data_IF_059723744947
#
_entry.id   IF_059723744947
#
_cell.length_a   1.000
_cell.length_b   1.000
_cell.length_c   1.000
_cell.angle_alpha   90.00
_cell.angle_beta   90.00
_cell.angle_gamma   90.00
#
_symmetry.space_group_name_H-M   'P 1'
#
loop_
_entity.id
_entity.type
_entity.pdbx_description
1 polymer ?
#
# COMPACT_ATOMS: atom_id res chain seq x y z
N UNK A 1 -15.90 70.77 -28.29
CA UNK A 1 -16.56 69.37 -28.85
C UNK A 1 -15.90 68.26 -28.87
N UNK A 2 -15.03 67.93 -27.79
CA UNK A 2 -14.30 66.70 -28.36
C UNK A 2 -14.83 65.19 -27.43
N UNK A 3 -15.35 64.49 -27.84
CA UNK A 3 -15.46 63.41 -27.59
C UNK A 3 -14.40 62.06 -28.06
N UNK A 4 -13.94 61.81 -26.90
CA UNK A 4 -12.97 60.51 -26.55
C UNK A 4 -13.46 59.37 -26.48
N UNK A 5 -14.27 58.41 -27.43
CA UNK A 5 -14.50 57.11 -27.03
C UNK A 5 -13.36 56.33 -26.21
N UNK A 6 -13.38 56.03 -25.00
CA UNK A 6 -12.85 54.81 -24.54
C UNK A 6 -13.20 53.65 -25.18
N UNK A 7 -12.29 52.97 -26.32
CA UNK A 7 -12.54 51.53 -26.16
C UNK A 7 -11.82 50.63 -25.16
N UNK A 8 -12.61 50.46 -24.54
CA UNK A 8 -12.29 49.54 -23.04
C UNK A 8 -11.94 48.04 -23.70
N UNK A 9 -10.68 47.63 -24.61
CA UNK A 9 -9.80 46.11 -24.35
C UNK A 9 -10.40 45.30 -23.39
N UNK A 10 -11.45 44.31 -24.01
CA UNK A 10 -12.02 43.74 -22.82
C UNK A 10 -10.82 42.52 -22.87
N UNK A 11 -10.12 42.59 -21.77
CA UNK A 11 -9.35 41.52 -20.98
C UNK A 11 -9.93 40.33 -20.96
N UNK A 12 -9.57 39.66 -21.80
CA UNK A 12 -9.71 38.16 -21.97
C UNK A 12 -9.31 37.40 -20.67
N UNK A 13 -9.83 37.36 -19.33
CA UNK A 13 -9.53 36.77 -18.21
C UNK A 13 -9.01 35.45 -18.36
N UNK A 14 -8.09 34.98 -18.55
CA UNK A 14 -7.14 33.61 -18.40
C UNK A 14 -7.50 33.00 -17.13
N UNK A 15 -8.68 32.16 -17.77
CA UNK A 15 -8.68 30.62 -16.95
C UNK A 15 -7.40 30.77 -16.00
N UNK A 16 -7.71 30.64 -14.59
CA UNK A 16 -5.58 29.77 -13.79
C UNK A 16 -6.00 28.81 -14.08
N UNK A 17 -5.11 28.28 -14.89
CA UNK A 17 -4.87 26.72 -14.78
C UNK A 17 -4.21 26.41 -13.76
N UNK A 18 -4.89 25.19 -12.82
CA UNK A 18 -4.19 24.76 -11.58
C UNK A 18 -3.35 23.78 -11.38
N UNK A 19 -2.52 23.60 -11.27
CA UNK A 19 -1.48 22.38 -11.23
C UNK A 19 -1.41 21.37 -10.23
N UNK A 20 -0.92 20.21 -10.36
CA UNK A 20 -0.50 19.22 -9.50
C UNK A 20 -0.71 18.02 -10.38
N UNK A 21 -0.24 16.89 -9.56
CA UNK A 21 -0.57 15.50 -10.27
C UNK A 21 -1.86 15.01 -9.67
N UNK A 22 -2.28 15.23 -8.35
CA UNK A 22 -3.41 14.73 -7.67
C UNK A 22 -3.50 16.12 -6.75
N UNK A 23 -4.67 15.74 -6.03
CA UNK A 23 -5.55 16.73 -4.93
C UNK A 23 -4.61 17.54 -3.82
N UNK A 24 -4.47 18.91 -3.16
CA UNK A 24 -5.83 19.68 -3.99
C UNK A 24 -4.39 20.11 -4.96
N UNK A 25 -5.34 20.44 -6.57
CA UNK A 25 -4.80 21.21 -7.60
C UNK A 25 -4.86 22.93 -7.31
N UNK A 26 -3.62 23.49 -6.63
CA UNK A 26 -3.45 24.36 -6.96
C UNK A 26 -2.53 25.60 -8.03
N UNK A 27 -2.58 27.30 -7.71
CA UNK A 27 -1.82 27.68 -9.19
C UNK A 27 -0.48 27.30 -9.31
N UNK A 28 -0.21 27.23 -8.12
CA UNK A 28 1.48 26.68 -8.08
C UNK A 28 1.71 25.44 -8.43
N UNK A 29 0.59 24.38 -7.72
CA UNK A 29 1.10 22.96 -8.03
C UNK A 29 1.62 22.41 -6.88
N UNK A 30 2.39 23.18 -5.70
CA UNK A 30 3.00 23.02 -4.45
C UNK A 30 2.52 22.14 -3.25
N UNK A 31 0.73 22.42 -3.49
CA UNK A 31 -0.08 21.70 -2.11
C UNK A 31 -0.18 20.02 -2.60
N UNK A 32 0.13 19.84 -4.08
CA UNK A 32 -0.45 18.86 -4.00
C UNK A 32 0.30 17.69 -3.44
N UNK A 33 -0.56 16.49 -3.04
CA UNK A 33 0.10 15.13 -1.96
C UNK A 33 0.92 14.60 -2.85
N UNK A 34 1.49 13.94 -3.89
CA UNK A 34 1.99 13.60 -4.44
C UNK A 34 2.76 13.95 -5.45
N UNK A 35 4.08 14.03 -6.05
CA UNK A 35 4.69 14.47 -7.40
C UNK A 35 4.10 13.18 -8.74
N UNK A 36 4.54 13.68 -9.52
CA UNK A 36 4.18 12.56 -10.94
C UNK A 36 5.21 11.39 -10.33
N UNK A 37 4.96 10.15 -11.08
CA UNK A 37 5.78 9.49 -11.21
C UNK A 37 7.06 9.59 -11.84
N UNK A 38 8.39 8.54 -11.83
CA UNK A 38 8.74 7.90 -11.03
C UNK A 38 8.53 7.89 -9.83
N UNK A 39 8.16 6.90 -8.89
CA UNK A 39 7.74 7.12 -7.45
C UNK A 39 9.20 5.86 -6.83
N UNK A 40 9.93 6.76 -5.82
CA UNK A 40 10.89 5.78 -5.30
C UNK A 40 10.53 5.11 -3.57
N UNK A 41 10.62 4.15 -4.01
CA UNK A 41 10.50 3.46 -2.12
C UNK A 41 11.66 2.73 -1.62
N UNK A 42 11.60 3.19 -0.13
CA UNK A 42 12.60 1.97 0.49
C UNK A 42 11.86 1.99 2.08
N UNK A 43 11.93 0.78 2.58
CA UNK A 43 11.85 0.82 3.74
C UNK A 43 12.11 -0.86 4.43
N UNK A 44 12.02 -0.70 5.68
CA UNK A 44 12.54 -1.85 6.55
C UNK A 44 11.09 -2.59 6.55
N UNK A 45 10.94 -3.49 6.47
CA UNK A 45 9.85 -4.48 6.45
C UNK A 45 9.51 -5.84 7.41
N UNK A 46 8.90 -5.93 8.11
CA UNK A 46 8.54 -7.40 8.59
C UNK A 46 7.26 -7.90 7.44
N UNK A 47 7.45 -9.38 7.43
CA UNK A 47 6.25 -10.36 6.37
C UNK A 47 6.04 -11.35 7.30
N UNK A 48 4.70 -11.54 7.44
CA UNK A 48 4.28 -12.84 8.10
C UNK A 48 3.33 -13.78 7.63
N UNK A 49 3.87 -15.16 7.05
CA UNK A 49 3.04 -16.15 5.87
C UNK A 49 2.01 -16.46 7.01
N UNK A 50 0.48 -16.27 6.70
CA UNK A 50 -0.27 -17.00 7.49
C UNK A 50 -0.94 -17.59 6.53
N UNK A 51 -2.30 -18.75 6.91
CA UNK A 51 -3.63 -19.37 6.36
C UNK A 51 -4.73 -18.57 6.63
N UNK A 52 -5.41 -18.10 5.85
CA UNK A 52 -6.96 -18.01 6.60
C UNK A 52 -7.41 -19.65 6.17
N UNK A 53 -8.70 -19.35 6.19
CA UNK A 53 -10.04 -19.94 5.46
C UNK A 53 -10.13 -19.90 4.25
N UNK A 54 -10.08 -20.68 3.75
CA UNK A 54 -10.26 -20.13 2.22
C UNK A 54 -11.71 -19.96 1.61
N UNK A 55 -12.78 -20.41 2.08
CA UNK A 55 -13.92 -19.68 2.11
C UNK A 55 -13.57 -17.80 2.06
N UNK A 56 -12.74 -17.83 3.24
CA UNK A 56 -13.16 -15.89 3.86
C UNK A 56 -12.08 -15.16 2.92
N UNK A 57 -11.14 -15.97 2.51
CA UNK A 57 -10.28 -15.54 1.47
C UNK A 57 -10.43 -15.47 -0.21
N UNK A 58 -11.62 -15.86 -0.44
CA UNK A 58 -12.64 -16.29 -1.94
C UNK A 58 -13.50 -15.19 -1.51
N UNK A 59 -14.23 -14.81 -0.38
CA UNK A 59 -15.13 -14.09 -0.42
C UNK A 59 -14.74 -12.46 -0.45
N UNK A 60 -13.50 -12.49 -0.28
CA UNK A 60 -13.13 -10.58 -0.58
C UNK A 60 -12.34 -10.47 -2.02
N UNK A 61 -12.70 -11.70 -3.03
CA UNK A 61 -11.95 -11.50 -4.21
C UNK A 61 -13.16 -10.37 -5.05
N UNK A 62 -12.80 -9.51 -5.69
CA UNK A 62 -13.66 -8.70 -6.63
C UNK A 62 -13.42 -9.18 -8.07
N UNK A 63 -14.31 -9.15 -8.38
CA UNK A 63 -15.21 -9.08 -10.25
C UNK A 63 -13.90 -9.94 -10.64
N UNK A 64 -13.30 -11.23 -11.62
CA UNK A 64 -12.73 -10.71 -12.38
C UNK A 64 -11.34 -11.25 -11.44
N UNK A 65 -11.36 -11.97 -10.89
CA UNK A 65 -10.38 -12.55 -9.80
C UNK A 65 -10.86 -13.69 -9.55
N UNK A 66 -10.39 -14.97 -9.76
CA UNK A 66 -10.78 -16.01 -9.19
C UNK A 66 -9.90 -16.68 -7.59
N UNK A 67 -10.54 -17.70 -6.86
CA UNK A 67 -9.54 -18.34 -5.45
C UNK A 67 -8.90 -19.34 -6.22
N UNK A 68 -7.38 -18.98 -5.39
CA UNK A 68 -6.47 -20.06 -6.02
C UNK A 68 -6.47 -21.50 -4.99
N UNK A 69 -7.62 -22.29 -5.45
CA UNK A 69 -7.57 -23.16 -4.50
C UNK A 69 -6.35 -24.17 -3.79
N UNK A 70 -5.36 -24.02 -4.69
CA UNK A 70 -4.03 -24.64 -4.20
C UNK A 70 -3.05 -23.80 -3.38
N UNK A 71 -3.64 -22.66 -3.05
CA UNK A 71 -2.93 -21.80 -2.25
C UNK A 71 -3.18 -21.87 -0.96
N UNK A 72 -4.56 -22.68 -0.69
CA UNK A 72 -5.53 -23.24 0.59
C UNK A 72 -5.44 -22.33 1.35
N UNK A 73 -5.81 -20.54 0.97
CA UNK A 73 -5.82 -19.59 2.29
C UNK A 73 -5.14 -19.02 2.54
N UNK A 74 -4.11 -18.79 1.72
CA UNK A 74 -2.47 -18.57 1.82
C UNK A 74 -2.88 -16.96 2.06
N UNK A 75 -1.79 -16.24 2.95
CA UNK A 75 -1.48 -15.06 2.83
C UNK A 75 -0.66 -14.53 3.62
N UNK A 76 -0.65 -13.43 3.21
CA UNK A 76 1.01 -12.43 3.76
C UNK A 76 0.88 -11.13 4.72
N UNK A 77 1.19 -11.10 5.94
CA UNK A 77 0.60 -9.84 6.51
C UNK A 77 1.91 -9.23 6.62
N UNK A 78 2.11 -7.39 6.41
CA UNK A 78 3.19 -7.10 6.01
C UNK A 78 3.06 -5.77 6.76
N UNK A 79 3.92 -5.55 7.77
CA UNK A 79 4.22 -4.03 8.16
C UNK A 79 5.55 -3.38 7.60
N UNK A 80 5.21 -2.13 7.28
CA UNK A 80 6.68 -1.38 6.86
C UNK A 80 6.88 -0.23 7.21
N UNK A 81 8.09 0.47 7.42
CA UNK A 81 8.27 1.55 8.02
C UNK A 81 9.10 2.24 6.64
N UNK A 82 8.38 3.32 5.27
CA UNK A 82 8.61 3.57 4.53
C UNK A 82 8.91 4.93 4.34
N UNK A 83 9.92 5.37 3.30
CA UNK A 83 10.86 6.33 2.85
C UNK A 83 10.05 6.54 1.29
N UNK A 84 9.52 7.73 0.82
CA UNK A 84 9.08 7.71 -0.44
C UNK A 84 9.92 9.64 -1.04
N UNK A 85 10.38 9.21 -2.24
CA UNK A 85 10.48 9.96 -3.00
C UNK A 85 10.03 10.38 -4.56
N UNK A 86 10.03 10.97 -4.99
CA UNK A 86 9.97 11.26 -6.66
C UNK A 86 10.98 11.68 -6.74
N UNK A 87 11.09 12.98 -8.29
CA UNK A 87 12.85 13.33 -8.91
C UNK A 87 13.41 14.09 -8.08
N UNK A 88 12.18 14.99 -6.99
CA UNK A 88 13.07 16.13 -6.64
C UNK A 88 13.27 16.24 -5.56
N UNK A 89 14.01 15.15 -4.78
CA UNK A 89 14.08 15.01 -3.59
C UNK A 89 13.46 14.91 -2.33
N UNK A 90 12.32 14.74 -2.33
CA UNK A 90 10.81 14.83 -1.48
C UNK A 90 11.25 14.24 -0.37
N UNK A 91 12.02 12.99 -0.28
CA UNK A 91 12.93 12.39 0.49
C UNK A 91 12.92 13.52 1.69
N UNK A 92 13.40 14.69 1.80
CA UNK A 92 14.30 15.80 2.98
C UNK A 92 12.64 16.42 3.06
N UNK A 93 11.83 16.11 2.92
CA UNK A 93 10.53 16.20 3.40
C UNK A 93 9.60 15.04 4.39
N UNK A 94 10.53 14.90 5.14
CA UNK A 94 9.71 13.84 5.83
C UNK A 94 8.78 13.39 6.70
N UNK A 95 8.09 14.57 7.00
CA UNK A 95 6.71 14.92 7.45
C UNK A 95 5.63 14.47 6.45
N UNK A 96 5.52 14.62 5.72
CA UNK A 96 4.77 14.43 4.28
C UNK A 96 5.10 13.05 3.14
N UNK A 97 6.38 12.94 3.94
CA UNK A 97 6.99 11.31 3.32
C UNK A 97 7.37 10.19 3.59
N UNK A 98 7.80 10.33 4.74
CA UNK A 98 7.72 9.41 5.88
C UNK A 98 6.43 8.46 5.99
N UNK A 99 6.08 7.28 5.73
CA UNK A 99 4.64 7.06 6.97
C UNK A 99 5.25 5.42 7.06
N UNK A 100 3.94 4.85 7.58
CA UNK A 100 4.29 3.25 7.86
C UNK A 100 2.38 2.91 7.50
N UNK A 101 2.90 1.78 7.27
CA UNK A 101 2.04 0.81 6.48
C UNK A 101 1.57 -0.72 6.82
N UNK A 102 0.77 -1.18 7.40
CA UNK A 102 -0.12 -2.29 7.28
C UNK A 102 -0.81 -3.06 5.93
N UNK A 103 -0.52 -3.86 5.86
CA UNK A 103 -1.83 -4.78 4.44
C UNK A 103 -1.52 -6.03 4.32
N UNK A 104 -2.52 -6.60 4.27
CA UNK A 104 -2.76 -8.13 3.84
C UNK A 104 -2.71 -8.44 2.24
N UNK A 105 -1.85 -9.24 2.13
CA UNK A 105 -1.70 -9.91 0.75
C UNK A 105 -2.72 -11.31 0.37
N UNK A 106 -3.47 -11.48 -0.32
CA UNK A 106 -4.47 -13.08 -0.25
C UNK A 106 -3.76 -13.22 -1.73
N UNK A 107 -3.66 -14.77 -1.50
CA UNK A 107 -3.46 -15.36 -3.23
C UNK A 107 -5.21 -15.18 -4.07
N UNK A 108 -4.66 -15.44 -5.26
CA UNK A 108 -5.63 -15.24 -6.20
C UNK A 108 -4.95 -15.89 -7.52
N UNK A 109 -5.95 -15.87 -8.37
CA UNK A 109 -5.89 -16.26 -9.98
C UNK A 109 -6.03 -15.30 -10.94
N UNK A 110 -5.51 -14.58 -11.69
CA UNK A 110 -6.11 -13.53 -12.70
C UNK A 110 -5.87 -14.39 -14.07
N UNK A 111 -7.24 -14.32 -14.82
CA UNK A 111 -7.22 -15.42 -15.71
C UNK A 111 -6.17 -16.68 -16.02
N UNK A 112 -6.06 -17.72 -14.94
CA UNK A 112 -5.14 -18.55 -14.02
C UNK A 112 -4.01 -18.61 -13.95
N UNK A 113 -3.38 -17.26 -13.72
CA UNK A 113 -2.13 -17.36 -13.38
C UNK A 113 -2.11 -16.49 -11.87
N UNK A 114 -1.33 -17.07 -11.19
CA UNK A 114 -1.02 -16.65 -9.72
C UNK A 114 -1.12 -15.16 -9.58
N UNK A 115 -1.29 -14.84 -9.11
CA UNK A 115 -1.86 -13.39 -8.27
C UNK A 115 -1.67 -12.51 -7.27
N UNK A 116 -1.34 -11.74 -6.17
CA UNK A 116 -1.95 -11.47 -4.69
C UNK A 116 -3.16 -10.34 -5.36
N UNK A 117 -3.79 -10.19 -4.24
CA UNK A 117 -5.14 -8.71 -4.16
C UNK A 117 -4.92 -8.47 -2.37
N UNK A 118 -4.94 -6.83 -2.42
CA UNK A 118 -4.65 -6.64 -1.57
C UNK A 118 -6.28 -5.87 -0.76
N UNK A 119 -6.71 -7.10 0.13
CA UNK A 119 -8.21 -6.47 0.35
C UNK A 119 -8.20 -5.30 1.74
N UNK A 120 -6.97 -5.21 2.73
CA UNK A 120 -7.35 -4.49 3.67
C UNK A 120 -5.57 -3.93 3.62
N UNK A 121 -5.54 -2.70 3.42
CA UNK A 121 -4.36 -1.87 3.72
C UNK A 121 -4.30 -0.21 4.66
N UNK A 122 -3.86 -0.15 5.83
CA UNK A 122 -3.62 0.89 6.51
C UNK A 122 -2.11 1.85 6.43
N UNK A 123 -2.46 3.24 6.63
CA UNK A 123 -1.50 3.80 6.53
C UNK A 123 -1.18 4.92 7.20
N UNK A 124 -0.66 5.41 8.00
CA UNK A 124 -0.82 6.61 8.83
C UNK A 124 0.12 8.40 8.44
N UNK A 125 -0.70 8.02 6.66
CA UNK A 125 -0.46 9.72 6.38
C UNK A 125 -1.13 9.88 4.99
N UNK A 126 -1.35 10.81 4.65
CA UNK A 126 -2.47 11.35 3.72
C UNK A 126 -1.89 11.53 2.33
N UNK A 127 -0.78 11.87 2.30
CA UNK A 127 0.13 11.63 1.04
C UNK A 127 -0.05 10.18 0.52
N UNK A 128 0.38 9.23 1.70
CA UNK A 128 0.65 7.87 1.07
C UNK A 128 -1.19 7.29 1.31
N UNK A 129 -2.35 7.64 1.60
CA UNK A 129 -3.36 7.19 1.77
C UNK A 129 -3.97 7.95 -0.32
N UNK A 130 -3.59 9.00 -0.18
CA UNK A 130 -4.08 9.25 -1.59
C UNK A 130 -3.23 8.90 -2.96
N UNK A 131 -1.48 7.92 -2.62
CA UNK A 131 -1.16 7.50 -3.61
C UNK A 131 -1.86 6.37 -4.00
N UNK A 132 -2.21 5.32 -2.69
CA UNK A 132 -2.36 4.49 -2.73
C UNK A 132 -3.95 4.44 -3.57
N UNK A 133 -4.75 5.40 -3.46
CA UNK A 133 -5.83 5.05 -3.94
C UNK A 133 -5.69 5.05 -5.97
N UNK A 134 -4.64 6.05 -6.12
CA UNK A 134 -4.57 6.09 -7.76
C UNK A 134 -3.83 4.57 -8.33
N UNK A 135 -3.85 3.96 -7.59
CA UNK A 135 -2.81 2.39 -7.90
C UNK A 135 -3.64 1.39 -7.26
N UNK A 136 -5.13 1.68 -6.80
CA UNK A 136 -6.33 0.65 -6.69
C UNK A 136 -6.25 -0.18 -5.06
N UNK A 137 -5.14 0.55 -4.63
CA UNK A 137 -5.07 -0.05 -3.15
C UNK A 137 -6.16 0.48 -2.00
N UNK A 138 -6.96 -0.05 -1.11
CA UNK A 138 -7.72 0.83 -0.35
C UNK A 138 -7.79 0.97 0.72
N UNK A 139 -6.48 1.76 0.53
CA UNK A 139 -6.09 2.79 1.89
C UNK A 139 -6.69 3.52 2.97
N UNK A 140 -7.14 2.66 4.14
CA UNK A 140 -7.85 3.87 5.04
C UNK A 140 -6.37 4.09 6.05
N UNK A 141 -6.75 5.29 7.09
CA UNK A 141 -5.60 6.36 8.18
C UNK A 141 -6.05 4.84 9.29
N UNK A 142 -4.54 4.66 9.64
CA UNK A 142 -4.43 4.39 11.27
C UNK A 142 -3.51 4.01 11.41
N UNK A 143 -2.33 3.59 12.41
CA UNK A 143 -1.35 3.64 13.43
C UNK A 143 -1.00 2.45 13.19
N UNK A 144 0.12 2.66 12.39
CA UNK A 144 1.14 1.64 12.30
C UNK A 144 2.01 1.69 12.91
N UNK A 145 2.93 0.61 13.56
CA UNK A 145 4.54 0.57 14.07
C UNK A 145 5.11 -0.88 14.14
N UNK A 146 6.50 -0.86 14.07
CA UNK A 146 7.45 -1.99 13.93
C UNK A 146 8.27 -1.47 14.86
N UNK A 147 9.08 -2.88 15.40
CA UNK A 147 10.25 -3.25 16.00
C UNK A 147 11.18 -2.29 14.65
N UNK A 148 12.16 -1.49 15.26
CA UNK A 148 13.34 -0.93 14.75
C UNK A 148 14.52 -1.47 14.56
N UNK A 149 15.31 -1.56 13.47
CA UNK A 149 16.37 -1.71 13.69
C UNK A 149 17.64 -0.78 13.47
N UNK A 150 18.59 -0.51 14.79
CA UNK A 150 19.47 0.71 14.01
C UNK A 150 20.81 -0.01 14.60
N UNK A 151 21.65 0.21 13.48
CA UNK A 151 23.27 -0.23 13.65
C UNK A 151 23.83 -0.14 14.94
N UNK A 152 23.31 0.99 15.45
CA UNK A 152 24.32 1.00 16.74
C UNK A 152 23.37 0.20 17.89
N UNK A 153 23.49 -0.76 17.76
CA UNK A 153 23.20 -1.87 18.96
C UNK A 153 23.07 -1.54 20.68
N UNK A 154 22.02 -1.74 20.85
CA UNK A 154 21.92 -2.09 22.47
C UNK A 154 20.72 -2.49 23.04
N UNK A 155 20.57 -2.60 24.38
CA UNK A 155 19.01 -2.76 24.89
C UNK A 155 17.70 -2.69 24.41
N UNK A 156 17.90 -1.28 23.78
CA UNK A 156 16.65 -0.84 23.39
C UNK A 156 16.16 -0.72 21.94
N UNK A 157 17.22 -2.34 21.58
CA UNK A 157 16.35 -2.81 19.42
C UNK A 157 16.85 -3.84 19.75
N UNK A 158 16.24 -5.15 18.67
CA UNK A 158 17.20 -6.10 18.46
C UNK A 158 18.62 -6.07 17.41
N UNK A 159 18.92 -6.61 18.15
CA UNK A 159 20.65 -7.13 16.65
C UNK A 159 19.76 -8.01 15.70
N UNK A 160 20.68 -7.86 14.10
CA UNK A 160 19.94 -8.63 13.30
C UNK A 160 20.93 -10.42 13.91
N UNK A 161 20.24 -10.75 14.29
CA UNK A 161 20.97 -12.21 15.18
C UNK A 161 19.51 -13.61 15.58
N UNK A 162 19.92 -15.15 14.99
CA UNK A 162 18.99 -15.92 15.30
C UNK A 162 18.37 -15.77 16.88
N UNK A 163 16.99 -15.74 16.89
CA UNK A 163 16.42 -15.09 18.17
C UNK A 163 16.16 -14.11 18.29
N UNK A 164 16.46 -13.30 18.05
CA UNK A 164 15.73 -11.82 17.74
C UNK A 164 14.68 -11.52 17.07
N UNK A 165 13.49 -10.83 18.05
CA UNK A 165 12.40 -10.46 17.71
C UNK A 165 11.87 -9.44 17.31
N UNK A 166 11.00 -8.92 16.52
CA UNK A 166 10.68 -8.02 15.97
C UNK A 166 8.92 -7.76 15.62
N UNK A 167 8.71 -6.85 16.58
CA UNK A 167 6.85 -7.11 16.60
C UNK A 167 6.60 -5.68 15.21
N UNK A 168 5.01 -6.03 14.67
CA UNK A 168 4.52 -5.08 14.60
C UNK A 168 3.09 -4.73 14.81
N UNK A 169 2.39 -3.86 14.59
CA UNK A 169 1.03 -3.35 15.16
C UNK A 169 0.21 -2.50 14.08
N UNK A 170 -0.84 -2.71 14.13
CA UNK A 170 -1.40 -1.96 13.74
C UNK A 170 -3.31 -1.45 14.33
N UNK A 171 -3.19 -0.11 14.54
CA UNK A 171 -4.31 0.35 15.60
C UNK A 171 -5.01 0.99 14.67
N UNK A 172 -6.53 0.97 14.58
CA UNK A 172 -7.61 2.27 13.70
C UNK A 172 -8.89 2.29 14.29
N UNK A 173 -9.70 3.72 14.50
CA UNK A 173 -10.93 3.41 15.58
C UNK A 173 -10.87 3.38 16.47
N UNK A 174 -9.53 3.57 17.16
CA UNK A 174 -9.06 3.42 18.93
C UNK A 174 -9.52 1.48 18.73
N UNK A 175 -9.20 0.96 18.12
CA UNK A 175 -9.49 -0.39 18.61
C UNK A 175 -7.95 -1.13 17.73
N UNK A 176 -7.16 -2.24 18.59
CA UNK A 176 -6.06 -3.09 17.80
C UNK A 176 -6.51 -4.04 16.67
N UNK A 177 -6.02 -3.91 15.76
CA UNK A 177 -6.70 -4.35 14.29
C UNK A 177 -5.65 -5.62 13.89
N UNK A 178 -4.38 -5.66 14.17
CA UNK A 178 -3.48 -6.75 14.14
C UNK A 178 -2.34 -6.26 15.20
N UNK A 179 -1.53 -7.52 15.32
CA UNK A 179 -0.59 -7.50 15.93
C UNK A 179 0.15 -8.66 15.61
N UNK A 180 1.89 -8.34 14.95
CA UNK A 180 2.36 -9.59 14.60
C UNK A 180 3.90 -9.79 15.67
N UNK A 181 4.79 -10.78 14.85
CA UNK A 181 5.67 -10.86 15.95
C UNK A 181 6.65 -11.91 14.93
N UNK A 182 7.99 -11.62 14.19
CA UNK A 182 8.99 -12.76 13.77
C UNK A 182 10.29 -12.77 14.52
N UNK A 183 10.48 -13.88 14.83
CA UNK A 183 11.40 -14.62 15.50
C UNK A 183 12.75 -15.24 14.56
N UNK A 184 13.45 -14.16 14.50
CA UNK A 184 14.93 -14.53 13.34
C UNK A 184 15.23 -15.48 13.76
N UNK A 185 15.56 -16.58 12.83
CA UNK A 185 16.73 -17.80 12.78
C UNK A 185 17.44 -17.81 11.78
N UNK A 186 17.66 -17.47 10.86
CA UNK A 186 18.55 -17.55 10.02
C UNK A 186 18.88 -16.22 8.60
N UNK A 187 19.70 -15.73 8.52
CA UNK A 187 19.73 -14.99 7.44
C UNK A 187 19.31 -15.74 5.98
N UNK A 188 18.74 -14.87 5.18
CA UNK A 188 17.98 -15.41 3.50
C UNK A 188 19.93 -14.94 2.95
N UNK A 189 20.30 -16.50 2.66
CA UNK A 189 21.41 -16.31 1.84
C UNK A 189 21.18 -15.72 0.04
N UNK A 190 20.09 -15.53 -0.48
CA UNK A 190 20.12 -14.95 -1.85
C UNK A 190 18.12 -14.07 -1.45
N UNK A 191 18.16 -13.07 -1.26
CA UNK A 191 16.90 -12.41 -0.69
C UNK A 191 16.22 -12.10 -2.62
N UNK A 192 16.96 -12.46 -3.30
CA UNK A 192 16.36 -12.02 -4.77
C UNK A 192 14.85 -13.40 -4.82
N UNK A 193 15.34 -14.07 -4.39
CA UNK A 193 14.66 -15.22 -4.10
C UNK A 193 12.99 -14.90 -3.56
N UNK A 194 13.04 -14.25 -2.43
CA UNK A 194 11.81 -13.70 -2.18
C UNK A 194 11.35 -12.69 -2.83
N UNK A 195 10.48 -12.88 -3.52
CA UNK A 195 9.63 -12.75 -4.47
C UNK A 195 8.01 -12.62 -4.45
N UNK A 196 7.40 -11.77 -4.60
CA UNK A 196 5.91 -11.70 -4.19
C UNK A 196 4.94 -11.88 -5.11
N UNK A 197 3.83 -12.68 -5.37
CA UNK A 197 3.14 -12.35 -6.51
C UNK A 197 3.16 -10.93 -6.95
N UNK A 198 2.77 -11.21 -8.70
CA UNK A 198 2.36 -9.74 -8.94
C UNK A 198 0.68 -9.43 -8.24
N UNK A 199 0.84 -7.97 -7.75
CA UNK A 199 -0.22 -7.42 -7.30
C UNK A 199 -1.01 -7.13 -7.92
N UNK A 200 -2.32 -7.34 -7.95
CA UNK A 200 -3.74 -6.64 -8.51
C UNK A 200 -4.59 -6.33 -7.81
N UNK A 201 -5.31 -5.48 -7.94
CA UNK A 201 -6.06 -4.45 -7.23
C UNK A 201 -7.31 -3.94 -7.91
N UNK A 202 -8.29 -3.73 -7.10
CA UNK A 202 -9.50 -3.08 -7.91
C UNK A 202 -9.31 -1.53 -7.59
N UNK A 203 -9.14 -1.07 -8.61
CA UNK A 203 -9.29 0.70 -9.05
C UNK A 203 -10.91 0.95 -8.82
N UNK A 204 -11.24 1.42 -7.94
CA UNK A 204 -12.70 1.90 -7.84
C UNK A 204 -12.97 3.55 -7.46
N UNK A 205 -13.59 4.26 -7.90
CA UNK A 205 -14.18 5.37 -7.57
C UNK A 205 -15.73 5.46 -8.09
N UNK A 206 -16.09 5.43 -7.00
CA UNK A 206 -17.79 5.91 -7.45
C UNK A 206 -18.45 7.15 -7.33
N UNK A 207 -19.19 7.46 -8.41
CA UNK A 207 -19.77 8.91 -8.62
C UNK A 207 -20.99 9.05 -7.16
N UNK A 208 -20.88 10.48 -6.93
CA UNK A 208 -21.70 10.86 -6.12
C UNK A 208 -22.90 11.72 -7.11
N UNK A 209 -23.56 11.31 -8.13
CA UNK A 209 -24.49 11.60 -9.12
C UNK A 209 -25.72 11.08 -9.09
N UNK A 210 -26.75 11.54 -8.08
CA UNK A 210 -28.14 10.41 -7.86
C UNK A 210 -28.67 9.75 -9.02
N UNK A 211 -28.39 10.25 -10.22
CA UNK A 211 -28.98 9.01 -11.26
C UNK A 211 -28.05 8.29 -11.64
N UNK A 212 -26.49 8.21 -11.38
CA UNK A 212 -25.08 7.35 -11.60
C UNK A 212 -24.50 6.80 -10.65
N UNK A 213 -25.09 6.75 -9.59
CA UNK A 213 -24.28 6.30 -8.01
C UNK A 213 -24.27 4.90 -8.81
N UNK A 214 -24.58 3.66 -8.84
CA UNK A 214 -24.80 2.28 -9.76
C UNK A 214 -23.93 2.34 -10.37
N UNK A 215 -23.10 3.62 -11.22
CA UNK A 215 -22.16 3.53 -11.98
C UNK A 215 -21.29 4.03 -11.74
N UNK A 216 -19.86 3.32 -11.29
CA UNK A 216 -18.54 4.20 -11.06
C UNK A 216 -18.01 5.02 -12.22
N UNK A 217 -16.96 6.02 -11.96
CA UNK A 217 -16.63 6.20 -12.58
C UNK A 217 -15.61 5.68 -13.16
N UNK A 218 -14.61 5.05 -12.04
CA UNK A 218 -13.67 4.14 -13.10
C UNK A 218 -14.12 2.87 -11.87
N UNK A 219 -13.95 1.13 -12.55
CA UNK A 219 -13.81 0.46 -12.40
C UNK A 219 -13.26 -0.92 -12.98
N UNK A 220 -11.83 -0.97 -12.53
CA UNK A 220 -10.61 -1.80 -13.07
C UNK A 220 -10.03 -2.80 -12.78
N UNK A 221 -9.74 -3.50 -12.90
CA UNK A 221 -8.44 -4.61 -12.48
C UNK A 221 -7.09 -3.57 -13.04
N UNK A 222 -6.09 -3.41 -12.31
CA UNK A 222 -5.05 -2.87 -11.87
C UNK A 222 -4.03 -3.79 -11.58
N UNK A 223 -2.88 -3.87 -12.55
CA UNK A 223 -1.68 -4.60 -11.97
C UNK A 223 -0.43 -3.56 -11.50
N UNK A 224 -0.21 -3.70 -10.41
CA UNK A 224 1.17 -2.42 -9.97
C UNK A 224 2.74 -3.83 -10.21
N UNK A 225 3.17 -2.95 -11.40
CA UNK A 225 4.35 -3.16 -12.07
C UNK A 225 5.30 -2.62 -11.40
N UNK A 226 6.18 -2.92 -10.24
CA UNK A 226 7.35 -2.53 -9.58
C UNK A 226 8.71 -2.89 -10.04
N UNK A 227 9.33 -2.36 -10.61
CA UNK A 227 10.51 -2.59 -11.38
C UNK A 227 12.26 -1.75 -10.10
N UNK A 228 12.99 -2.66 -10.71
CA UNK A 228 14.72 -2.12 -9.89
C UNK A 228 14.64 -2.68 -8.32
N UNK A 229 13.57 -3.88 -8.27
CA UNK A 229 13.53 -4.41 -6.76
C UNK A 229 14.99 -4.63 -6.41
N UNK A 230 15.15 -3.97 -5.12
CA UNK A 230 16.32 -4.63 -4.23
C UNK A 230 15.87 -5.28 -2.76
N UNK A 231 16.35 -6.16 -2.41
CA UNK A 231 15.62 -6.44 -0.83
C UNK A 231 17.40 -6.86 -0.42
N UNK A 232 17.42 -6.53 1.22
CA UNK A 232 19.04 -6.41 1.44
C UNK A 232 18.80 -7.11 3.13
N UNK A 233 19.71 -7.03 3.59
CA UNK A 233 19.57 -7.09 5.42
C UNK A 233 18.59 -8.09 5.86
N UNK A 234 18.28 -9.42 4.93
CA UNK A 234 16.88 -10.39 4.86
C UNK A 234 17.11 -11.37 5.86
N UNK A 235 16.18 -11.96 6.73
CA UNK A 235 16.31 -12.40 7.63
C UNK A 235 15.06 -13.44 7.78
N UNK A 236 15.19 -14.26 7.60
CA UNK A 236 13.79 -15.19 8.21
C UNK A 236 13.74 -16.03 9.18
N UNK A 237 12.32 -16.74 9.85
CA UNK A 237 12.36 -17.14 11.00
C UNK A 237 11.04 -17.62 10.84
N UNK A 238 10.68 -17.46 12.60
CA UNK A 238 9.21 -17.97 12.93
C UNK A 238 8.29 -16.64 12.87
N UNK A 239 6.95 -16.77 12.10
CA UNK A 239 5.88 -15.66 12.50
C UNK A 239 5.05 -15.96 13.20
N UNK A 240 4.33 -14.80 14.04
CA UNK A 240 3.42 -15.05 14.86
C UNK A 240 2.09 -14.08 13.90
N UNK A 241 0.56 -13.84 14.37
CA UNK A 241 -0.30 -12.84 14.00
C UNK A 241 -1.38 -13.03 14.52
N UNK A 242 -1.95 -11.88 15.04
CA UNK A 242 -3.33 -12.07 15.54
C UNK A 242 -4.01 -11.09 14.76
N UNK A 243 -5.28 -11.25 14.84
CA UNK A 243 -6.48 -10.75 14.20
C UNK A 243 -7.10 -10.24 14.85
N UNK A 244 -7.77 -10.05 16.22
CA UNK A 244 -9.06 -9.41 16.95
C UNK A 244 -10.09 -9.28 16.40
N UNK A 245 -11.24 -10.01 16.77
CA UNK A 245 -12.15 -9.34 16.21
C UNK A 245 -12.63 -7.82 16.83
N UNK A 246 -12.93 -7.02 15.89
CA UNK A 246 -13.24 -5.47 16.36
C UNK A 246 -14.61 -4.94 15.99
N UNK A 247 -15.33 -4.04 16.31
CA UNK A 247 -16.31 -3.61 15.66
C UNK A 247 -16.63 -2.96 14.61
N UNK A 248 -16.80 -3.10 13.45
CA UNK A 248 -16.98 -2.36 12.26
C UNK A 248 -15.98 -2.59 11.64
N UNK A 249 -15.02 -3.42 12.39
CA UNK A 249 -13.92 -4.01 10.97
C UNK A 249 -14.05 -5.41 10.84
N UNK A 250 -13.60 -6.01 9.59
CA UNK A 250 -13.54 -7.75 9.08
C UNK A 250 -12.63 -8.47 8.93
N UNK A 251 -11.20 -7.68 9.15
CA UNK A 251 -9.85 -8.04 8.76
C UNK A 251 -10.27 -9.53 9.75
N UNK A 252 -10.51 -9.36 10.79
CA UNK A 252 -10.51 -10.70 11.66
C UNK A 252 -11.32 -12.06 10.90
N UNK A 253 -11.72 -11.67 9.72
CA UNK A 253 -12.29 -13.14 9.25
C UNK A 253 -11.26 -13.64 8.42
N UNK A 254 -10.30 -12.98 8.21
CA UNK A 254 -8.67 -13.77 7.79
C UNK A 254 -8.00 -14.27 9.05
N UNK A 255 -8.88 -14.58 10.25
CA UNK A 255 -7.74 -14.68 11.69
C UNK A 255 -7.10 -16.32 11.23
N UNK A 256 -5.88 -15.87 11.27
CA UNK A 256 -4.98 -17.22 10.95
C UNK A 256 -5.14 -18.79 11.59
N UNK A 257 -5.51 -19.59 11.21
CA UNK A 257 -5.77 -21.17 11.17
C UNK A 257 -4.45 -21.36 11.37
N UNK A 258 -3.29 -20.93 11.00
CA UNK A 258 -1.68 -21.20 11.44
C UNK A 258 -0.90 -20.15 10.92
N UNK A 259 0.03 -19.58 11.24
CA UNK A 259 1.03 -18.88 10.63
C UNK A 259 2.33 -19.83 10.35
N UNK A 260 3.47 -19.33 9.73
CA UNK A 260 4.09 -19.43 8.70
C UNK A 260 5.46 -18.83 8.69
N UNK A 261 5.77 -18.84 8.22
CA UNK A 261 7.41 -18.09 7.89
C UNK A 261 7.37 -16.40 8.44
N UNK A 262 8.19 -16.24 9.18
CA UNK A 262 8.38 -14.57 9.51
C UNK A 262 9.60 -13.97 8.18
N UNK A 263 9.62 -13.01 8.06
CA UNK A 263 10.72 -12.39 7.41
C UNK A 263 10.40 -11.19 7.71
N UNK A 264 12.00 -10.60 7.85
CA UNK A 264 12.40 -9.19 8.17
C UNK A 264 13.49 -8.90 7.33
N UNK A 265 13.16 -7.52 6.55
CA UNK A 265 13.88 -7.34 5.79
C UNK A 265 14.50 -5.89 5.44
N UNK A 266 15.38 -5.08 4.72
CA UNK A 266 15.15 -4.09 4.02
C UNK A 266 14.68 -3.85 2.48
N UNK A 267 13.75 -3.23 1.61
CA UNK A 267 13.62 -2.78 0.47
C UNK A 267 13.42 -1.52 -0.27
N UNK A 268 14.09 -1.49 -1.68
CA UNK A 268 13.84 -0.47 -2.41
C UNK A 268 13.11 -1.03 -3.70
N UNK A 269 12.37 -0.10 -4.35
CA UNK A 269 11.96 -0.34 -5.62
C UNK A 269 11.05 0.72 -6.41
N UNK A 270 11.21 0.65 -7.11
CA UNK A 270 10.53 1.99 -8.25
C UNK A 270 9.48 1.61 -9.24
N UNK A 271 7.88 2.30 -8.74
CA UNK A 271 7.01 2.62 -9.71
C UNK A 271 6.95 3.61 -10.71
N UNK A 272 7.00 3.06 -12.31
CA UNK A 272 6.26 4.23 -12.83
C UNK A 272 5.08 4.70 -13.34
N UNK A 273 4.45 3.35 -13.40
CA UNK A 273 3.24 3.15 -13.75
C UNK A 273 2.16 2.03 -13.66
N UNK A 274 0.89 2.28 -13.98
CA UNK A 274 -0.27 0.75 -13.61
C UNK A 274 -0.22 0.41 -14.84
N UNK A 275 -0.46 -1.03 -14.97
CA UNK A 275 -1.02 -1.71 -16.15
C UNK A 275 -2.97 -2.01 -15.76
N UNK A 276 -3.56 -1.85 -16.82
CA UNK A 276 -4.92 -1.75 -16.67
C UNK A 276 -5.28 -3.22 -17.47
N UNK A 277 -5.88 -4.42 -16.49
CA UNK A 277 -6.22 -5.43 -17.01
C UNK A 277 -6.98 -5.58 -17.56
N UNK A 278 -8.40 -5.16 -17.13
CA UNK A 278 -9.23 -5.11 -17.13
C UNK A 278 -10.70 -4.20 -16.66
N UNK A 279 -11.59 -3.54 -17.53
CA UNK A 279 -12.68 -2.31 -17.41
C UNK A 279 -13.66 -3.52 -16.69
N UNK A 280 -13.97 -3.25 -15.53
CA UNK A 280 -15.04 -3.91 -15.24
C UNK A 280 -16.24 -3.34 -15.62
N UNK A 281 -16.56 -2.14 -16.26
CA UNK A 281 -17.70 -1.75 -16.77
C UNK A 281 -18.41 -1.79 -17.66
N UNK A 282 -17.40 -2.66 -18.68
CA UNK A 282 -17.78 -3.48 -19.96
C UNK A 282 -17.94 -4.32 -19.87
#
# INVERSE_FOLDING_TARGET
MWHRECTAASARRRTPTVKGFNYPLTPKGKSTLNPRPPWYYSADFLNIEFWAEPSAVAALLPAGLDPDLSAKGHCNALFYDWQFSGDNEEYLDPARYQYREFFILVDALYAGKPVAYCPYIFVDNDAALARGWTQGYPKRLGQVFQTRYHAATGKAGPALAPGSKFAGSLTAGGQRLAQGVVTLREPVDDPSQLKERPVVNLLHYPRLAAEKQDKPAIHELVENVPHSVKIEQAWRGEGSLTLPVCRGEEISDLAPVRCGKGIRASMAYVVDDLRTLKDLRK
#
